data_IF_987549403351
#
_entry.id   IF_987549403351
#
_cell.length_a   1.000
_cell.length_b   1.000
_cell.length_c   1.000
_cell.angle_alpha   90.00
_cell.angle_beta   90.00
_cell.angle_gamma   90.00
#
_symmetry.space_group_name_H-M   'P 1'
#
loop_
_entity.id
_entity.type
_entity.pdbx_description
1 polymer ?
#
# COMPACT_ATOMS: atom_id res chain seq x y z
N UNK A 1 -9.79 20.99 -0.35
CA UNK A 1 -8.72 20.61 0.06
C UNK A 1 -8.34 21.73 -1.70
N UNK A 2 -7.22 22.45 -1.00
CA UNK A 2 -7.04 23.54 -2.19
C UNK A 2 -5.61 22.28 -3.14
N UNK A 3 -5.26 22.85 -4.51
CA UNK A 3 -4.43 21.66 -5.03
C UNK A 3 -3.19 21.97 -4.28
N UNK A 4 -2.49 22.98 -4.38
CA UNK A 4 -1.56 23.19 -2.82
C UNK A 4 -1.63 22.30 -2.09
N UNK A 5 -2.43 22.68 -0.98
CA UNK A 5 -1.70 21.42 0.22
C UNK A 5 -2.09 19.95 -0.19
N UNK A 6 -2.73 19.40 -1.35
CA UNK A 6 -2.58 18.35 -2.30
C UNK A 6 -1.23 18.06 -2.33
N UNK A 7 -0.58 18.86 -3.41
CA UNK A 7 0.50 18.77 -3.73
C UNK A 7 1.35 18.21 -2.79
N UNK A 8 1.58 19.24 -1.91
CA UNK A 8 2.42 19.63 -0.13
C UNK A 8 2.29 17.94 0.41
N UNK A 9 0.94 17.35 -0.11
CA UNK A 9 0.72 16.14 1.15
C UNK A 9 1.26 14.81 0.60
N UNK A 10 0.81 15.08 -1.12
CA UNK A 10 1.81 13.78 -2.04
C UNK A 10 3.36 14.22 -1.54
N UNK A 11 3.79 15.24 -1.73
CA UNK A 11 5.78 15.20 -1.74
C UNK A 11 5.78 14.78 -0.14
N UNK A 12 5.53 15.19 0.92
CA UNK A 12 5.08 15.11 2.25
C UNK A 12 5.48 13.33 2.35
N UNK A 13 4.28 12.67 1.95
CA UNK A 13 4.23 11.31 2.15
C UNK A 13 5.30 10.43 1.01
N UNK A 14 5.75 11.28 0.18
CA UNK A 14 6.53 10.47 -1.13
C UNK A 14 8.10 10.57 -0.20
N UNK A 15 8.19 11.89 0.35
CA UNK A 15 9.74 11.82 1.14
C UNK A 15 9.76 11.11 2.50
N UNK A 16 8.69 11.02 2.86
CA UNK A 16 8.63 10.38 4.17
C UNK A 16 8.73 8.65 3.79
N UNK A 17 8.20 7.73 2.49
CA UNK A 17 8.24 6.96 1.69
C UNK A 17 9.84 6.51 1.37
N UNK A 18 10.43 7.26 0.83
CA UNK A 18 11.83 7.62 0.50
C UNK A 18 12.74 6.88 1.77
N UNK A 19 12.68 7.66 2.44
CA UNK A 19 13.71 8.24 3.92
C UNK A 19 13.39 6.79 4.42
N UNK A 20 11.99 6.06 5.12
CA UNK A 20 11.42 4.70 5.46
C UNK A 20 12.39 3.76 5.19
N UNK A 21 12.04 3.83 3.65
CA UNK A 21 12.72 2.99 2.53
C UNK A 21 14.08 2.92 2.63
N UNK A 22 14.89 3.92 2.66
CA UNK A 22 16.32 4.46 2.61
C UNK A 22 16.70 3.57 3.84
N UNK A 23 16.03 4.18 4.87
CA UNK A 23 16.65 3.52 6.68
C UNK A 23 16.78 2.41 6.66
N UNK A 24 15.40 1.82 6.48
CA UNK A 24 15.24 0.22 6.42
C UNK A 24 15.92 -0.57 5.46
N UNK A 25 16.32 0.05 4.26
CA UNK A 25 17.03 -0.99 3.56
C UNK A 25 18.76 -0.91 4.00
N UNK A 26 18.79 -0.38 4.68
CA UNK A 26 20.56 -0.48 5.22
C UNK A 26 20.80 -1.52 5.75
N UNK A 27 19.75 -2.23 6.53
CA UNK A 27 19.75 -3.33 7.20
C UNK A 27 18.97 -4.72 6.51
N UNK A 28 18.26 -4.54 5.51
CA UNK A 28 17.88 -5.66 5.01
C UNK A 28 18.15 -6.55 4.00
N UNK A 29 17.60 -7.78 4.04
CA UNK A 29 18.76 -9.09 3.41
C UNK A 29 18.63 -8.30 2.25
N UNK A 30 19.63 -9.02 1.37
CA UNK A 30 19.73 -8.24 0.00
C UNK A 30 19.67 -9.47 -1.15
N UNK A 31 19.15 -9.90 -2.26
CA UNK A 31 18.90 -10.68 -3.16
C UNK A 31 19.45 -10.49 -4.16
N UNK A 32 20.28 -10.76 -4.74
CA UNK A 32 20.99 -10.76 -5.94
C UNK A 32 21.58 -9.24 -5.83
N UNK A 33 22.17 -8.50 -5.02
CA UNK A 33 22.47 -7.07 -4.53
C UNK A 33 21.52 -5.82 -4.38
N UNK A 34 20.27 -6.28 -4.58
CA UNK A 34 19.10 -5.62 -4.25
C UNK A 34 18.38 -5.69 -2.75
N UNK A 35 18.28 -4.80 -2.21
CA UNK A 35 17.86 -4.65 -0.81
C UNK A 35 16.37 -5.50 -1.06
N UNK A 36 15.50 -6.41 -0.23
CA UNK A 36 14.37 -6.33 0.19
C UNK A 36 13.51 -5.62 -0.06
N UNK A 37 13.94 -5.04 1.40
CA UNK A 37 12.68 -3.95 2.03
C UNK A 37 12.81 -2.91 0.80
N UNK A 38 13.66 -2.39 0.17
CA UNK A 38 13.86 -1.53 -0.95
C UNK A 38 12.53 -1.97 -2.28
N UNK A 39 13.00 -2.96 -2.17
CA UNK A 39 12.47 -3.59 -3.56
C UNK A 39 10.57 -4.12 -3.29
N UNK A 40 10.15 -4.26 -2.01
CA UNK A 40 8.93 -4.05 -1.63
C UNK A 40 8.32 -2.81 -1.75
N UNK A 41 9.04 -2.07 -0.96
CA UNK A 41 8.34 -0.66 -1.00
C UNK A 41 8.44 0.00 -2.67
N UNK A 42 8.79 -0.31 -3.41
CA UNK A 42 8.32 -0.25 -4.54
C UNK A 42 7.68 -1.06 -5.17
N UNK A 43 7.18 -1.80 -5.06
CA UNK A 43 6.18 -2.74 -5.56
C UNK A 43 5.07 -1.86 -4.97
N UNK A 44 5.20 -1.55 -4.02
CA UNK A 44 3.31 -1.51 -3.41
C UNK A 44 3.28 0.17 -3.44
N UNK A 45 3.99 1.08 -4.33
CA UNK A 45 3.67 2.03 -5.01
C UNK A 45 3.58 2.01 -6.08
N UNK A 46 4.14 1.16 -7.27
CA UNK A 46 3.51 0.47 -8.69
C UNK A 46 2.44 -0.04 -8.50
N UNK A 47 1.97 -1.23 -7.22
CA UNK A 47 0.54 -1.31 -7.48
C UNK A 47 -0.06 -0.53 -7.80
N UNK A 48 0.09 0.49 -6.46
CA UNK A 48 -0.83 2.04 -6.43
C UNK A 48 -0.95 2.69 -7.35
N UNK A 49 0.12 3.26 -8.04
CA UNK A 49 0.16 3.52 -9.38
C UNK A 49 -0.93 3.26 -10.59
N UNK A 50 -0.20 1.88 -10.54
CA UNK A 50 -1.12 1.34 -12.03
C UNK A 50 -2.76 0.55 -11.63
N UNK A 51 -2.80 0.41 -10.14
CA UNK A 51 -4.49 0.80 -10.38
C UNK A 51 -5.07 2.09 -10.30
N UNK A 52 -4.48 3.38 -9.58
CA UNK A 52 -4.69 4.87 -9.52
C UNK A 52 -5.43 5.34 -11.34
N UNK A 53 -4.55 4.99 -12.29
CA UNK A 53 -5.05 5.29 -13.39
C UNK A 53 -6.05 4.75 -13.77
N UNK A 54 -6.41 3.41 -13.68
CA UNK A 54 -8.13 3.51 -14.46
C UNK A 54 -9.15 4.18 -13.12
N UNK A 55 -8.67 3.85 -12.20
CA UNK A 55 -9.43 4.29 -10.72
C UNK A 55 -10.06 5.73 -11.08
N UNK A 56 -8.85 6.73 -11.52
CA UNK A 56 -9.21 7.90 -11.83
C UNK A 56 -9.76 8.35 -12.93
N UNK A 57 -9.64 7.42 -14.19
CA UNK A 57 -10.49 7.42 -15.58
C UNK A 57 -11.73 7.29 -15.55
N UNK A 58 -12.15 6.14 -14.71
CA UNK A 58 -13.58 5.36 -14.29
C UNK A 58 -13.96 5.72 -13.08
N UNK A 59 -13.72 6.97 -12.38
CA UNK A 59 -14.00 7.72 -11.41
C UNK A 59 -14.67 6.91 -10.30
N UNK A 60 -13.95 5.76 -10.22
CA UNK A 60 -14.63 4.72 -9.52
C UNK A 60 -13.45 4.40 -8.07
N UNK A 61 -14.34 4.66 -6.78
CA UNK A 61 -13.80 4.42 -5.44
C UNK A 61 -13.65 2.79 -5.12
N UNK A 62 -14.54 1.81 -6.13
CA UNK A 62 -14.81 0.36 -5.66
C UNK A 62 -13.58 -0.06 -5.37
N UNK A 63 -12.52 0.11 -6.11
CA UNK A 63 -11.26 -0.37 -6.52
C UNK A 63 -10.39 -0.19 -5.22
N UNK A 64 -10.30 1.01 -4.41
CA UNK A 64 -9.35 1.68 -3.86
C UNK A 64 -8.93 0.68 -2.79
N UNK A 65 -10.17 0.84 -1.83
CA UNK A 65 -10.12 -0.20 -0.38
C UNK A 65 -9.66 -1.37 -0.97
N UNK A 66 -9.77 -2.49 -2.04
CA UNK A 66 -9.72 -3.44 -2.19
C UNK A 66 -8.33 -3.21 -2.73
N UNK A 67 -7.30 -2.28 -3.72
CA UNK A 67 -6.43 -2.43 -3.56
C UNK A 67 -5.17 -2.18 -2.46
N UNK A 68 -5.69 -1.70 -1.85
CA UNK A 68 -4.80 -1.68 -0.11
C UNK A 68 -4.83 -3.24 0.43
N UNK A 69 -5.86 -3.84 0.44
CA UNK A 69 -6.34 -5.19 1.08
C UNK A 69 -4.88 -5.90 0.06
N UNK A 70 -5.30 -5.61 -1.19
CA UNK A 70 -4.46 -7.07 -2.40
C UNK A 70 -3.30 -6.38 -1.75
N UNK A 71 -2.29 -5.27 -1.79
CA UNK A 71 -1.02 -4.84 -1.65
C UNK A 71 -0.32 -5.30 -0.21
N UNK A 72 -0.93 -5.20 0.62
CA UNK A 72 -0.70 -6.06 1.86
C UNK A 72 -0.24 -7.89 1.98
N UNK A 73 -1.30 -8.33 1.41
CA UNK A 73 -1.59 -9.90 0.95
C UNK A 73 0.02 -10.47 -0.48
N UNK A 74 -0.31 -9.36 -1.36
CA UNK A 74 1.11 -9.35 -2.45
C UNK A 74 2.68 -9.22 -1.67
N UNK A 75 2.15 -8.16 -1.09
CA UNK A 75 3.65 -8.23 -0.32
C UNK A 75 4.38 -8.99 0.75
N UNK A 76 3.02 -9.30 1.50
CA UNK A 76 3.75 -10.21 2.57
C UNK A 76 3.76 -11.72 2.13
N UNK A 77 3.21 -12.15 1.14
CA UNK A 77 3.84 -13.65 0.31
C UNK A 77 5.03 -13.51 -0.74
N UNK A 78 5.42 -12.48 -0.60
CA UNK A 78 6.73 -11.82 -1.47
C UNK A 78 7.20 -11.93 -0.52
N UNK A 79 7.48 -11.12 0.42
CA UNK A 79 8.76 -10.96 1.21
C UNK A 79 9.16 -12.24 1.89
N UNK A 80 7.94 -13.19 2.22
CA UNK A 80 8.60 -14.89 2.58
C UNK A 80 8.48 -15.54 1.52
N UNK A 81 8.40 -15.47 0.11
CA UNK A 81 8.49 -16.16 -0.36
C UNK A 81 10.13 -16.07 -1.44
N UNK A 82 10.49 -14.69 -1.11
CA UNK A 82 12.00 -14.40 -1.46
C UNK A 82 12.96 -14.39 -0.41
N UNK A 83 12.22 -14.71 1.12
CA UNK A 83 13.14 -14.85 2.17
C UNK A 83 14.30 -16.75 1.75
N UNK A 84 15.80 -15.84 1.80
CA UNK A 84 16.47 -17.27 1.93
C UNK A 84 16.39 -18.29 3.09
N UNK A 85 15.64 -17.81 3.88
CA UNK A 85 15.41 -18.47 5.48
C UNK A 85 13.94 -18.16 5.67
N UNK A 86 13.37 -19.38 5.30
CA UNK A 86 12.14 -19.72 5.93
C UNK A 86 11.86 -20.40 7.40
N UNK A 87 11.68 -19.45 7.82
CA UNK A 87 11.14 -19.45 9.37
C UNK A 87 9.26 -19.79 9.75
N UNK A 88 9.17 -20.54 10.86
CA UNK A 88 7.97 -20.38 11.28
C UNK A 88 7.39 -19.62 11.08
N UNK A 89 7.97 -18.84 12.04
CA UNK A 89 7.38 -17.02 12.64
C UNK A 89 7.06 -16.25 11.20
N UNK A 90 8.30 -15.90 10.20
CA UNK A 90 7.37 -15.61 9.05
C UNK A 90 6.62 -16.09 8.14
N UNK A 91 6.37 -17.45 8.34
CA UNK A 91 5.07 -17.93 7.96
C UNK A 91 3.75 -17.53 8.45
N UNK A 92 3.79 -17.48 9.94
CA UNK A 92 3.02 -17.04 10.83
C UNK A 92 2.56 -15.56 10.19
N UNK A 93 3.16 -14.61 10.85
CA UNK A 93 3.49 -13.14 10.46
C UNK A 93 2.57 -13.08 9.04
N UNK A 94 2.86 -13.84 7.73
CA UNK A 94 2.41 -13.59 6.67
C UNK A 94 1.03 -14.38 6.64
N UNK A 95 0.33 -15.61 7.46
CA UNK A 95 -0.78 -15.81 7.37
C UNK A 95 -1.74 -15.06 8.61
N UNK A 96 -0.87 -14.05 9.56
CA UNK A 96 -1.85 -13.05 9.76
C UNK A 96 -2.11 -12.01 9.23
N UNK A 97 -1.27 -10.91 8.61
CA UNK A 97 -1.31 -10.60 7.63
C UNK A 97 -2.56 -10.28 6.64
N UNK A 98 -2.19 -11.64 6.20
CA UNK A 98 -3.37 -12.15 4.97
C UNK A 98 -4.53 -12.24 5.92
N UNK A 99 -4.87 -13.14 7.08
CA UNK A 99 -5.95 -13.00 7.45
C UNK A 99 -6.82 -11.42 7.86
N UNK A 100 -6.13 -11.03 8.44
CA UNK A 100 -6.54 -9.58 8.82
C UNK A 100 -6.82 -8.54 7.13
N UNK A 101 -6.17 -9.10 6.65
CA UNK A 101 -6.06 -7.99 5.18
C UNK A 101 -7.25 -8.23 4.15
N UNK A 102 -7.52 -10.21 4.42
CA UNK A 102 -8.72 -10.34 3.82
C UNK A 102 -10.15 -10.03 4.73
N UNK A 103 -9.89 -10.09 5.93
CA UNK A 103 -11.31 -9.41 6.87
C UNK A 103 -11.33 -8.59 6.82
N UNK A 104 -10.85 -7.29 6.57
CA UNK A 104 -10.60 -5.77 6.52
C UNK A 104 -11.06 -5.52 5.13
N UNK A 105 -10.35 -6.06 4.56
CA UNK A 105 -10.63 -5.83 2.97
C UNK A 105 -12.30 -6.06 2.08
N UNK A 106 -12.59 -7.29 2.72
CA UNK A 106 -14.08 -7.97 2.15
C UNK A 106 -15.04 -7.08 3.11
N UNK A 107 -14.54 -6.52 4.26
CA UNK A 107 -15.70 -6.11 5.11
C UNK A 107 -16.15 -4.76 4.40
N UNK A 108 -14.73 -4.27 3.82
CA UNK A 108 -15.14 -2.46 3.32
C UNK A 108 -15.36 -2.42 2.14
N UNK A 109 -15.30 -3.67 1.33
CA UNK A 109 -15.45 -3.25 -0.09
C UNK A 109 -17.44 -3.80 -0.37
N UNK A 110 -17.71 -4.82 0.91
CA UNK A 110 -19.23 -4.74 0.88
C UNK A 110 -20.00 -3.73 1.76
N UNK A 111 -19.14 -2.96 2.48
CA UNK A 111 -19.85 -1.72 2.88
C UNK A 111 -20.07 -0.89 1.99
N UNK A 112 -19.32 -0.36 0.91
CA UNK A 112 -19.28 0.63 0.06
C UNK A 112 -20.19 -0.13 -1.04
N UNK A 113 -20.15 -1.38 -1.38
CA UNK A 113 -21.45 -2.08 -2.08
C UNK A 113 -22.46 -2.17 -1.87
N UNK A 114 -22.60 -1.83 -0.59
CA UNK A 114 -24.32 -1.56 0.28
C UNK A 114 -24.65 -0.22 0.31
N UNK A 115 -23.77 0.81 0.44
CA UNK A 115 -23.78 1.69 0.72
C UNK A 115 -23.93 2.60 -0.73
N UNK A 116 -23.25 2.07 -2.33
CA UNK A 116 -23.51 2.28 -3.49
C UNK A 116 -22.07 3.20 -3.46
N UNK A 117 -22.48 4.41 -3.24
CA UNK A 117 -21.29 5.54 -2.68
C UNK A 117 -21.00 6.33 -1.31
N UNK A 118 -19.45 6.14 -1.21
CA UNK A 118 -19.44 7.16 -0.02
C UNK A 118 -19.08 8.76 -0.40
N UNK A 119 -19.43 9.55 -0.11
CA UNK A 119 -20.14 10.92 -0.20
C UNK A 119 -18.62 11.51 0.37
N UNK A 120 -17.76 10.65 0.79
CA UNK A 120 -15.74 11.30 0.40
C UNK A 120 -15.80 11.86 -0.52
N UNK A 121 -16.11 10.47 -1.18
CA UNK A 121 -14.96 10.18 -2.90
C UNK A 121 -15.84 11.17 -3.89
N UNK A 122 -17.01 11.44 -3.67
CA UNK A 122 -17.93 12.15 -4.83
C UNK A 122 -16.98 13.15 -5.15
N UNK A 123 -16.37 13.75 -4.31
CA UNK A 123 -15.71 15.49 -4.63
C UNK A 123 -14.35 15.06 -5.06
N UNK A 124 -13.95 13.89 -4.31
CA UNK A 124 -12.22 13.91 -4.46
C UNK A 124 -12.19 12.50 -5.75
N UNK A 125 -12.63 12.04 -6.49
CA UNK A 125 -12.66 11.39 -7.65
C UNK A 125 -12.39 12.48 -8.75
N UNK A 126 -12.90 13.52 -8.70
CA UNK A 126 -13.07 14.50 -9.83
C UNK A 126 -11.91 15.42 -9.41
N UNK A 127 -11.40 15.66 -8.47
CA UNK A 127 -9.46 16.43 -8.28
C UNK A 127 -8.58 15.89 -8.21
N UNK A 128 -7.80 15.57 -9.13
CA UNK A 128 -6.60 14.33 -9.83
C UNK A 128 -5.46 14.63 -8.27
N UNK A 129 -5.35 16.03 -8.16
CA UNK A 129 -4.26 16.19 -7.11
C UNK A 129 -4.95 15.42 -5.64
N UNK A 130 -6.19 15.41 -5.44
CA UNK A 130 -6.72 15.38 -4.07
C UNK A 130 -6.78 13.63 -4.00
N UNK A 131 -7.24 13.62 -5.28
CA UNK A 131 -7.23 11.73 -5.36
C UNK A 131 -6.02 11.07 -5.49
N UNK A 132 -4.92 11.69 -6.21
CA UNK A 132 -3.64 11.24 -6.20
C UNK A 132 -2.88 10.97 -4.78
N UNK A 133 -2.96 12.42 -3.83
CA UNK A 133 -2.39 12.19 -2.94
C UNK A 133 -3.38 11.51 -1.69
N UNK A 134 -4.21 10.95 -1.85
CA UNK A 134 -5.14 9.82 -1.11
C UNK A 134 -4.45 8.42 -1.14
N UNK A 135 -3.78 7.89 -2.70
CA UNK A 135 -3.41 6.77 -3.40
C UNK A 135 -1.99 6.60 -2.76
N UNK A 136 -1.46 7.69 -2.44
CA UNK A 136 0.24 8.13 -1.61
C UNK A 136 0.03 7.58 -0.33
N UNK A 137 -1.09 8.27 0.07
CA UNK A 137 -0.97 8.03 1.77
C UNK A 137 -1.52 6.65 1.93
N UNK A 138 -2.52 6.08 1.26
CA UNK A 138 -2.51 4.70 0.93
C UNK A 138 -1.07 3.59 1.09
N UNK A 139 -0.27 3.98 -0.13
CA UNK A 139 0.63 3.46 -0.27
C UNK A 139 1.87 3.66 0.74
N UNK A 140 2.03 4.71 1.44
CA UNK A 140 2.81 5.34 2.78
C UNK A 140 2.01 4.25 3.99
N UNK A 141 0.86 4.03 3.80
CA UNK A 141 -0.10 3.65 5.22
C UNK A 141 0.32 2.24 4.99
N UNK A 142 0.61 1.22 3.96
CA UNK A 142 0.46 -0.19 3.63
C UNK A 142 2.39 -0.53 4.10
N UNK A 143 3.10 0.69 3.80
CA UNK A 143 4.57 0.51 3.53
C UNK A 143 5.34 0.31 5.03
N UNK A 144 4.09 1.31 6.16
CA UNK A 144 4.58 1.91 7.52
C UNK A 144 4.40 0.50 8.13
N UNK A 145 3.17 0.34 7.87
CA UNK A 145 2.39 -0.97 8.50
C UNK A 145 3.53 -2.19 7.81
N UNK A 146 3.40 -3.00 7.40
CA UNK A 146 4.23 -3.75 6.93
C UNK A 146 5.71 -3.80 6.94
N UNK A 147 5.76 -2.43 7.03
CA UNK A 147 7.24 -2.36 7.43
C UNK A 147 8.46 -2.66 8.64
N UNK A 148 7.08 -2.98 9.35
CA UNK A 148 7.65 -3.71 10.87
C UNK A 148 7.83 -5.20 10.90
N UNK A 149 6.70 -6.05 9.88
CA UNK A 149 7.59 -7.24 9.30
C UNK A 149 7.92 -7.76 8.37
N UNK A 150 7.95 -6.83 7.98
CA UNK A 150 9.44 -6.63 6.73
C UNK A 150 10.91 -6.98 7.72
N UNK A 151 11.06 -5.72 8.39
CA UNK A 151 12.14 -5.88 9.23
C UNK A 151 12.30 -7.07 10.54
N UNK A 152 11.31 -7.93 10.53
CA UNK A 152 11.48 -9.43 11.13
C UNK A 152 11.37 -10.63 10.58
N UNK A 153 11.07 -10.50 9.14
CA UNK A 153 11.99 -11.24 8.15
C UNK A 153 12.76 -11.38 7.41
#
# INVERSE_FOLDING_TARGET
MNRTQSNIGTAVTLAVALLVAWVCSLNSLTISGIPLFGFCALIIFVIQYVIFIPSYLNQTEHFFDLTGSLTFISISILSVALSPNLSLINILLALMISIWAIRLGSFLFWRVRKAGEDKRFTIMKTKFSWFFMTWNIQGLWVLLSLGAALAAI
#
